data_IF_679777481422
#
_entry.id   IF_679777481422
#
_cell.length_a   1.000
_cell.length_b   1.000
_cell.length_c   1.000
_cell.angle_alpha   90.00
_cell.angle_beta   90.00
_cell.angle_gamma   90.00
#
_symmetry.space_group_name_H-M   'P 1'
#
loop_
_entity.id
_entity.type
_entity.pdbx_description
1 polymer ?
#
# COMPACT_ATOMS: atom_id res chain seq x y z
N UNK A 1 -5.13 12.11 1.11
CA UNK A 1 -3.97 11.71 1.75
C UNK A 1 -4.76 10.11 2.72
N UNK A 2 -4.16 8.74 2.24
CA UNK A 2 -5.10 7.74 2.51
C UNK A 2 -4.58 7.23 3.72
N UNK A 3 -5.07 6.19 4.10
CA UNK A 3 -4.54 5.25 5.37
C UNK A 3 -4.46 3.91 4.81
N UNK A 4 -3.27 2.65 5.68
CA UNK A 4 -3.13 1.78 5.27
C UNK A 4 -2.24 1.13 6.28
N UNK A 5 -3.54 0.40 6.77
CA UNK A 5 -2.45 -1.06 7.57
C UNK A 5 -2.43 -1.88 7.33
N UNK A 6 -0.83 -2.43 7.65
CA UNK A 6 -0.06 -3.52 7.12
C UNK A 6 0.41 -4.46 8.07
N UNK A 7 0.40 -5.79 7.69
CA UNK A 7 1.03 -6.42 9.30
C UNK A 7 2.70 -6.39 8.87
N UNK A 8 3.00 -6.43 10.17
CA UNK A 8 4.77 -5.91 10.41
C UNK A 8 5.25 -6.61 9.37
N UNK A 9 5.16 -8.09 9.05
CA UNK A 9 6.35 -8.49 8.36
C UNK A 9 6.29 -7.53 6.67
N UNK A 10 5.14 -6.98 6.70
CA UNK A 10 5.28 -6.65 5.45
C UNK A 10 5.44 -4.53 5.84
N UNK A 11 5.07 -4.52 6.35
CA UNK A 11 5.67 -3.14 7.08
C UNK A 11 7.07 -2.36 7.00
N UNK A 12 7.71 -3.26 7.64
CA UNK A 12 9.05 -3.71 7.84
C UNK A 12 9.52 -3.38 6.61
N UNK A 13 9.10 -4.11 5.82
CA UNK A 13 9.61 -4.16 4.02
C UNK A 13 9.42 -3.01 3.33
N UNK A 14 8.37 -2.17 3.37
CA UNK A 14 8.09 -1.44 2.42
C UNK A 14 8.75 0.18 3.37
N UNK A 15 8.74 0.21 4.99
CA UNK A 15 9.46 0.85 5.82
C UNK A 15 11.24 1.01 4.87
N UNK A 16 11.51 -0.26 5.33
CA UNK A 16 13.21 -0.54 4.49
C UNK A 16 13.29 -0.29 2.67
N UNK A 17 11.86 0.20 2.04
CA UNK A 17 12.22 0.39 0.87
C UNK A 17 12.47 -0.95 -0.30
N UNK A 18 12.83 -2.31 0.46
CA UNK A 18 12.83 -3.25 -0.02
C UNK A 18 11.38 -4.22 -0.36
N UNK A 19 10.04 -3.89 -0.58
CA UNK A 19 8.87 -3.54 -1.13
C UNK A 19 8.75 -1.92 -1.58
N UNK A 20 8.14 -2.10 -2.96
CA UNK A 20 8.01 -1.04 -3.21
C UNK A 20 6.37 -1.07 -3.42
N UNK A 21 5.77 -1.88 -3.82
CA UNK A 21 4.50 -2.52 -4.45
C UNK A 21 3.41 -2.78 -3.63
N UNK A 22 2.36 -1.89 -3.34
CA UNK A 22 1.77 -2.35 -2.04
C UNK A 22 0.05 -2.86 -2.70
N UNK A 23 -0.25 -4.50 -2.65
CA UNK A 23 -1.01 -5.21 -3.69
C UNK A 23 -2.68 -4.65 -2.74
N UNK A 24 -3.78 -4.02 -3.40
CA UNK A 24 -5.35 -4.40 -2.49
C UNK A 24 -5.93 -4.62 -3.56
N UNK A 25 -7.43 -5.09 -2.87
CA UNK A 25 -8.61 -5.17 -3.51
C UNK A 25 -8.86 -3.79 -3.87
N UNK A 26 -9.56 -3.66 -5.65
CA UNK A 26 -9.86 -2.15 -6.14
C UNK A 26 -11.12 -2.45 -5.74
N UNK A 27 -11.84 -2.06 -4.02
CA UNK A 27 -12.80 -1.82 -3.41
C UNK A 27 -13.02 -0.01 -3.25
N UNK A 28 -13.92 0.67 -3.66
CA UNK A 28 -14.48 2.14 -3.81
C UNK A 28 -13.52 2.80 -2.55
N UNK A 29 -12.69 2.40 -1.62
CA UNK A 29 -11.73 3.18 -0.81
C UNK A 29 -10.32 2.97 -1.72
N UNK A 30 -10.39 2.29 -2.32
CA UNK A 30 -8.99 2.04 -3.15
C UNK A 30 -9.04 2.60 -4.61
N UNK A 31 -10.48 2.91 -5.38
CA UNK A 31 -10.20 3.69 -6.40
C UNK A 31 -10.44 4.97 -6.29
N UNK A 32 -10.37 5.49 -5.03
CA UNK A 32 -10.37 7.15 -4.87
C UNK A 32 -8.78 7.69 -4.40
N UNK A 33 -7.87 6.77 -4.57
CA UNK A 33 -6.22 6.95 -4.78
C UNK A 33 -6.16 7.20 -6.39
N UNK A 34 -5.30 8.00 -6.33
CA UNK A 34 -4.66 8.85 -7.26
C UNK A 34 -3.41 8.85 -7.23
N UNK A 35 -2.25 8.82 -8.26
CA UNK A 35 -0.52 8.90 -8.59
C UNK A 35 -0.57 10.32 -8.21
N UNK A 36 0.36 10.70 -7.16
CA UNK A 36 0.34 11.59 -6.58
C UNK A 36 0.20 11.87 -5.15
N UNK A 37 -0.98 10.90 -4.73
CA UNK A 37 -1.48 10.93 -3.18
C UNK A 37 -0.32 10.83 -2.29
N UNK A 38 -0.44 10.71 -1.07
CA UNK A 38 -0.19 10.26 -0.22
C UNK A 38 -0.24 9.40 1.00
N UNK A 39 0.14 8.12 0.94
CA UNK A 39 -0.11 7.28 1.63
C UNK A 39 0.72 7.22 3.52
N UNK A 40 0.33 7.13 4.55
CA UNK A 40 0.45 6.97 5.56
C UNK A 40 -0.02 5.66 6.06
N UNK A 41 1.01 4.70 6.24
CA UNK A 41 1.45 3.06 6.32
C UNK A 41 1.44 3.31 8.14
N UNK A 42 0.56 2.47 8.33
CA UNK A 42 0.69 1.80 9.78
C UNK A 42 1.16 0.24 10.21
N UNK A 43 1.73 -0.11 11.16
CA UNK A 43 2.12 -1.66 11.47
C UNK A 43 0.48 -1.89 12.11
N UNK A 44 0.29 -3.09 12.07
CA UNK A 44 -1.06 -3.91 12.92
C UNK A 44 -0.68 -4.15 14.02
N UNK A 45 0.62 -4.51 14.08
CA UNK A 45 1.42 -4.49 16.09
C UNK A 45 1.77 -3.51 16.68
N UNK A 46 1.53 -2.29 15.64
CA UNK A 46 1.91 -0.98 16.43
C UNK A 46 1.56 -0.10 15.67
N UNK A 47 0.22 0.64 15.99
CA UNK A 47 -0.36 1.19 14.92
C UNK A 47 -0.14 3.22 15.12
N UNK A 48 0.69 3.53 16.09
CA UNK A 48 1.63 4.18 16.30
C UNK A 48 2.64 4.34 15.48
N UNK A 49 3.29 3.76 15.15
CA UNK A 49 4.31 3.28 14.03
C UNK A 49 4.08 3.32 12.53
N UNK A 50 4.51 4.88 12.12
CA UNK A 50 3.81 5.20 11.38
C UNK A 50 4.80 5.56 10.05
N UNK A 51 4.99 5.78 8.86
CA UNK A 51 5.64 6.36 7.74
C UNK A 51 4.65 7.25 6.57
N UNK A 52 5.31 7.76 5.84
CA UNK A 52 4.54 8.17 4.40
C UNK A 52 4.97 7.89 3.32
N UNK A 53 4.71 7.31 2.14
CA UNK A 53 5.24 7.00 0.84
C UNK A 53 4.05 7.74 0.01
N UNK A 54 4.57 8.30 -1.25
CA UNK A 54 3.60 8.91 -2.42
C UNK A 54 3.51 7.96 -3.22
N UNK A 55 2.74 7.71 -4.05
CA UNK A 55 1.54 6.99 -4.95
C UNK A 55 2.32 7.59 -5.82
N UNK A 56 3.35 6.82 -6.58
CA UNK A 56 4.09 7.01 -8.35
C UNK A 56 3.26 6.38 -9.46
N UNK A 57 2.39 5.17 -9.01
CA UNK A 57 2.03 4.68 -10.20
C UNK A 57 0.77 4.00 -9.76
N UNK A 58 -0.35 3.73 -10.56
CA UNK A 58 -1.27 2.40 -9.95
C UNK A 58 -1.35 1.47 -11.54
N UNK A 59 -1.25 0.04 -10.46
CA UNK A 59 -1.90 -0.65 -11.63
C UNK A 59 -2.74 -1.74 -11.26
N UNK A 60 -4.48 -1.82 -12.10
CA UNK A 60 -4.76 -2.88 -12.28
C UNK A 60 -5.07 -3.81 -12.78
N UNK A 61 -5.53 -5.12 -12.24
CA UNK A 61 -5.95 -6.78 -12.78
C UNK A 61 -6.88 -6.81 -12.31
N UNK A 62 -7.38 -7.70 -13.52
CA UNK A 62 -8.55 -8.73 -13.28
C UNK A 62 -8.69 -9.29 -12.19
N UNK A 63 -7.55 -10.17 -11.66
CA UNK A 63 -7.35 -10.48 -10.21
C UNK A 63 -5.59 -10.99 -10.01
N UNK A 64 -5.14 -11.58 -8.52
CA UNK A 64 -4.20 -11.27 -7.91
C UNK A 64 -3.22 -12.31 -9.07
N UNK A 65 -3.78 -13.61 -9.69
CA UNK A 65 -3.43 -14.38 -10.24
C UNK A 65 -2.44 -13.93 -12.19
N UNK A 66 -3.15 -12.72 -12.43
CA UNK A 66 -2.79 -11.90 -13.65
C UNK A 66 -1.59 -10.72 -13.07
N UNK A 67 -1.71 -10.99 -11.94
CA UNK A 67 -0.30 -10.03 -11.44
C UNK A 67 0.77 -11.11 -11.23
N UNK A 68 0.93 -11.92 -11.47
CA UNK A 68 1.91 -12.72 -11.50
C UNK A 68 2.66 -13.63 -12.77
N UNK A 69 1.86 -13.41 -13.89
CA UNK A 69 2.24 -13.91 -15.33
C UNK A 69 2.97 -12.67 -15.70
#
# INVERSE_FOLDING_TARGET
MHKLNVQEKYYNLLKSGAKTIELRLYDEKRQAILIGDTIEFSSLSDITDTFKANVINLHKAESFAALCD
#
